data_IF_988054485498
#
_entry.id   IF_988054485498
#
_cell.length_a   1.000
_cell.length_b   1.000
_cell.length_c   1.000
_cell.angle_alpha   90.00
_cell.angle_beta   90.00
_cell.angle_gamma   90.00
#
_symmetry.space_group_name_H-M   'P 1'
#
loop_
_entity.id
_entity.type
_entity.pdbx_description
1 polymer ?
#
# COMPACT_ATOMS: atom_id res chain seq x y z
N UNK A 1 -10.23 19.04 -10.92
CA UNK A 1 -9.70 17.80 -11.13
C UNK A 1 -9.04 17.64 -9.44
N UNK A 2 -8.95 16.71 -8.95
CA UNK A 2 -8.81 16.06 -7.47
C UNK A 2 -6.74 16.54 -7.68
N UNK A 3 -6.06 17.33 -7.07
CA UNK A 3 -4.76 17.43 -7.87
C UNK A 3 -4.18 15.97 -6.72
N UNK A 4 -4.27 15.95 -5.47
CA UNK A 4 -3.64 14.93 -4.79
C UNK A 4 -4.07 13.11 -4.65
N UNK A 5 -3.06 12.59 -5.03
CA UNK A 5 -3.06 11.46 -4.81
C UNK A 5 -4.06 10.58 -4.23
N UNK A 6 -5.04 9.76 -4.62
CA UNK A 6 -5.95 8.49 -3.29
C UNK A 6 -5.32 8.36 -2.69
N UNK A 7 -5.60 7.72 -1.60
CA UNK A 7 -5.25 6.48 -0.35
C UNK A 7 -5.13 5.48 -0.88
N UNK A 8 -3.98 4.47 -1.19
CA UNK A 8 -3.84 3.18 -1.41
C UNK A 8 -4.82 1.91 -1.15
N UNK A 9 -4.86 2.11 0.40
CA UNK A 9 -5.47 1.09 0.80
C UNK A 9 -6.88 1.59 1.27
N UNK A 10 -7.67 2.74 1.40
CA UNK A 10 -9.30 2.57 1.52
C UNK A 10 -9.79 3.62 0.14
N UNK A 11 -9.21 4.35 -0.94
CA UNK A 11 -9.24 4.43 -1.70
C UNK A 11 -10.74 6.00 -1.37
N UNK A 12 -10.22 6.50 -0.59
CA UNK A 12 -11.63 7.10 0.31
C UNK A 12 -10.79 8.76 -0.11
N UNK A 13 -9.71 8.89 0.97
CA UNK A 13 -9.36 10.21 1.52
C UNK A 13 -7.96 10.60 0.55
N UNK A 14 -7.46 11.93 0.50
CA UNK A 14 -6.55 12.45 -0.08
C UNK A 14 -5.16 11.53 0.71
N UNK A 15 -4.05 11.18 0.26
CA UNK A 15 -2.82 10.75 0.87
C UNK A 15 -2.13 11.87 1.50
N UNK A 16 -1.97 11.05 3.00
CA UNK A 16 -0.77 12.35 3.06
C UNK A 16 0.68 11.74 3.76
N UNK A 17 0.68 10.69 3.78
CA UNK A 17 1.62 9.82 3.85
C UNK A 17 2.18 8.69 2.78
N UNK A 18 3.45 9.01 2.27
CA UNK A 18 4.41 8.22 1.34
C UNK A 18 5.38 6.93 2.31
N UNK A 19 5.00 6.07 2.07
CA UNK A 19 5.86 4.76 1.77
C UNK A 19 6.98 4.47 0.94
N UNK A 20 7.57 4.88 1.67
CA UNK A 20 9.46 4.69 1.12
C UNK A 20 9.72 3.43 0.63
N UNK A 21 9.08 2.19 1.63
CA UNK A 21 9.60 1.16 1.38
C UNK A 21 8.76 0.16 0.30
N UNK A 22 7.58 0.29 0.10
CA UNK A 22 7.19 -0.09 -1.49
C UNK A 22 7.75 1.02 -2.30
N UNK A 23 8.30 -0.14 -3.89
CA UNK A 23 8.94 0.07 -4.69
C UNK A 23 7.83 0.80 -5.79
N UNK A 24 6.35 0.43 -5.66
CA UNK A 24 5.25 0.82 -5.89
C UNK A 24 4.92 2.49 -6.04
N UNK A 25 5.98 3.39 -4.95
CA UNK A 25 5.27 4.66 -4.43
C UNK A 25 4.14 4.86 -3.82
N UNK A 26 3.48 3.34 -3.25
CA UNK A 26 1.97 3.75 -2.27
C UNK A 26 2.00 4.71 -1.65
N UNK A 27 1.02 5.76 -1.73
CA UNK A 27 0.80 6.86 -1.19
C UNK A 27 -0.98 6.49 0.25
N UNK A 28 -0.84 6.91 1.67
CA UNK A 28 -1.88 6.83 2.26
C UNK A 28 -2.30 7.43 2.99
N UNK A 29 -3.62 7.60 3.35
CA UNK A 29 -4.07 8.87 3.92
C UNK A 29 -4.17 8.99 5.95
N UNK A 30 -3.54 7.86 6.36
CA UNK A 30 -3.01 7.69 7.68
C UNK A 30 -2.29 6.51 8.30
N UNK A 31 -1.80 6.48 9.23
CA UNK A 31 -1.07 5.03 9.99
C UNK A 31 -1.76 3.82 9.94
N UNK A 32 -3.35 4.04 10.03
CA UNK A 32 -4.05 2.64 9.86
C UNK A 32 -4.00 1.89 8.45
N UNK A 33 -4.29 2.64 7.54
CA UNK A 33 -4.29 2.52 6.08
C UNK A 33 -3.09 2.21 5.60
N UNK A 34 -1.54 3.02 6.18
CA UNK A 34 -0.64 2.64 6.12
C UNK A 34 -0.50 0.84 6.65
N UNK A 35 -0.03 1.05 7.71
CA UNK A 35 -0.55 -0.46 8.41
C UNK A 35 -0.98 -1.85 8.01
N UNK A 36 -2.21 -1.17 7.54
CA UNK A 36 -3.19 -2.62 6.55
C UNK A 36 -2.46 -2.38 5.20
N UNK A 37 -1.98 -1.65 4.59
CA UNK A 37 -1.29 -1.75 3.38
C UNK A 37 -0.04 -2.57 3.33
N UNK A 38 0.76 -2.37 4.78
CA UNK A 38 2.27 -3.27 4.62
C UNK A 38 1.84 -4.91 5.34
N UNK A 39 0.55 -4.95 5.75
CA UNK A 39 0.60 -6.46 5.81
C UNK A 39 -0.04 -7.11 4.63
N UNK A 40 -0.81 -6.11 3.63
CA UNK A 40 -1.54 -6.46 2.64
C UNK A 40 -0.13 -6.82 1.46
N UNK A 41 0.98 -6.41 1.66
CA UNK A 41 2.15 -6.60 0.91
C UNK A 41 2.76 -7.73 1.06
N UNK A 42 2.95 -7.84 2.64
CA UNK A 42 3.16 -8.69 3.02
C UNK A 42 2.98 -10.20 2.57
N UNK A 43 1.52 -10.05 2.83
CA UNK A 43 0.47 -11.77 2.60
C UNK A 43 1.06 -11.86 0.80
N UNK A 44 1.33 -10.48 -0.16
CA UNK A 44 1.26 -11.11 -1.55
C UNK A 44 2.63 -11.19 -1.69
N UNK A 45 3.53 -11.25 -0.87
CA UNK A 45 4.95 -11.37 -0.96
C UNK A 45 4.89 -12.85 -0.89
N UNK A 46 4.19 -13.09 0.50
CA UNK A 46 4.67 -14.94 0.47
C UNK A 46 3.67 -15.02 -0.49
N UNK A 47 2.60 -15.11 -1.02
CA UNK A 47 1.79 -15.84 -1.87
C UNK A 47 3.10 -15.96 -3.35
N UNK A 48 3.46 -15.00 -3.02
CA UNK A 48 4.30 -15.14 -4.71
C UNK A 48 5.68 -15.81 -4.61
N UNK A 49 6.16 -15.84 -3.57
CA UNK A 49 7.09 -16.91 -3.74
C UNK A 49 6.82 -18.06 -2.87
N UNK A 50 5.74 -18.65 -2.60
CA UNK A 50 4.99 -19.91 -2.67
C UNK A 50 4.63 -20.74 -3.87
N UNK A 51 4.39 -19.60 -4.75
CA UNK A 51 4.00 -19.85 -6.09
C UNK A 51 5.03 -20.46 -7.20
N UNK A 52 6.50 -19.28 -6.74
CA UNK A 52 8.19 -19.50 -7.53
C UNK A 52 8.24 -20.51 -6.86
N UNK A 53 7.87 -21.24 -5.67
CA UNK A 53 8.71 -22.63 -5.40
C UNK A 53 7.92 -23.71 -5.43
N UNK A 54 7.19 -23.21 -6.18
CA UNK A 54 6.23 -24.92 -6.83
C UNK A 54 6.49 -24.97 -8.59
#
# INVERSE_FOLDING_TARGET
MRTEPRCAQCDSEDAKIICLRNPAGERYCGRLCLHKGQENFIRWLWRANAEAAS
#
